data_IF_123843285003
#
_entry.id   IF_123843285003
#
_cell.length_a   1.000
_cell.length_b   1.000
_cell.length_c   1.000
_cell.angle_alpha   90.00
_cell.angle_beta   90.00
_cell.angle_gamma   90.00
#
_symmetry.space_group_name_H-M   'P 1'
#
loop_
_entity.id
_entity.type
_entity.pdbx_description
1 polymer ?
#
# COMPACT_ATOMS: atom_id res chain seq x y z
N UNK A 1 28.56 52.28 32.66
CA UNK A 1 29.03 52.05 34.43
C UNK A 1 29.22 50.64 34.46
N UNK A 2 29.73 49.48 35.00
CA UNK A 2 30.32 49.18 35.99
C UNK A 2 29.52 47.91 36.60
N UNK A 3 29.73 46.85 37.04
CA UNK A 3 30.94 45.93 36.55
C UNK A 3 30.49 44.99 37.37
N UNK A 4 30.74 43.43 36.97
CA UNK A 4 30.76 41.99 37.90
C UNK A 4 31.91 42.66 39.60
N UNK A 5 32.12 41.92 39.75
CA UNK A 5 31.61 40.41 40.19
C UNK A 5 31.27 39.54 41.46
N UNK A 6 31.50 38.14 42.14
CA UNK A 6 31.49 36.88 42.84
C UNK A 6 31.95 36.03 42.78
N UNK A 7 32.82 35.54 42.41
CA UNK A 7 33.62 34.23 42.95
C UNK A 7 33.91 34.10 44.15
N UNK A 8 33.74 32.26 44.06
CA UNK A 8 33.90 31.32 45.32
C UNK A 8 34.00 31.45 46.41
N UNK A 9 34.18 30.94 47.53
CA UNK A 9 35.13 30.01 48.27
C UNK A 9 34.00 29.05 49.63
N UNK A 10 34.12 27.94 49.63
CA UNK A 10 35.25 27.41 50.41
C UNK A 10 35.04 27.29 51.96
N UNK A 11 34.56 26.17 52.60
CA UNK A 11 35.18 25.80 53.88
C UNK A 11 35.13 23.85 53.56
N UNK A 12 36.34 23.10 54.30
CA UNK A 12 37.45 23.28 55.29
C UNK A 12 36.65 21.52 55.74
N UNK A 13 37.19 20.48 56.07
CA UNK A 13 38.23 21.00 56.85
C UNK A 13 39.50 19.65 56.41
N UNK A 14 40.95 19.99 57.30
CA UNK A 14 41.89 18.94 57.94
C UNK A 14 43.24 18.30 57.82
N UNK A 15 43.95 18.74 58.00
CA UNK A 15 45.43 18.63 57.72
C UNK A 15 46.39 18.14 59.19
N UNK A 16 47.68 16.93 58.66
CA UNK A 16 48.30 16.62 59.75
C UNK A 16 49.44 15.64 60.03
N UNK A 17 50.39 15.64 58.75
CA UNK A 17 51.86 15.91 59.39
C UNK A 17 52.06 15.14 60.10
N UNK A 18 53.08 13.91 59.78
CA UNK A 18 54.62 14.13 60.27
C UNK A 18 55.68 12.72 59.68
N UNK A 19 56.71 13.68 59.25
CA UNK A 19 57.76 13.07 58.84
C UNK A 19 58.65 13.04 60.02
N UNK A 20 59.59 11.61 59.49
CA UNK A 20 60.69 11.82 60.02
C UNK A 20 61.80 10.34 59.35
N UNK A 21 62.90 10.70 59.17
CA UNK A 21 64.27 9.46 59.22
C UNK A 21 64.55 8.92 58.02
N UNK A 22 65.76 8.71 57.20
CA UNK A 22 66.52 7.65 56.81
C UNK A 22 67.37 7.83 57.84
N UNK A 23 68.70 6.95 57.89
CA UNK A 23 69.03 5.33 57.63
C UNK A 23 69.47 4.72 58.36
N UNK A 24 69.69 2.99 58.18
CA UNK A 24 71.10 2.00 58.78
C UNK A 24 70.65 0.91 58.07
N UNK A 25 72.12 0.22 57.72
CA UNK A 25 72.15 -0.97 56.90
C UNK A 25 71.76 -2.01 57.38
N UNK A 26 72.06 -3.06 56.90
CA UNK A 26 72.29 -4.61 56.78
C UNK A 26 71.31 -5.70 56.47
N UNK A 27 71.51 -6.42 55.37
CA UNK A 27 71.16 -7.93 55.62
C UNK A 27 70.77 -8.35 54.31
N UNK A 28 71.34 -9.86 54.06
CA UNK A 28 71.65 -10.30 52.32
C UNK A 28 70.44 -10.94 52.16
N UNK A 29 70.51 -11.75 50.86
CA UNK A 29 69.33 -11.75 50.25
C UNK A 29 68.67 -12.79 50.39
N UNK A 30 66.91 -13.10 49.51
CA UNK A 30 66.12 -14.33 49.34
C UNK A 30 65.62 -14.05 47.94
N UNK A 31 65.74 -14.78 46.85
CA UNK A 31 65.64 -14.63 45.54
C UNK A 31 64.01 -14.66 46.14
N UNK A 32 63.28 -14.34 44.82
CA UNK A 32 61.83 -14.44 44.30
C UNK A 32 61.80 -14.29 43.08
N UNK A 33 61.37 -15.74 42.44
CA UNK A 33 61.62 -16.50 41.06
C UNK A 33 60.02 -14.95 40.46
N UNK A 34 60.60 -14.86 38.64
CA UNK A 34 59.59 -14.26 38.61
C UNK A 34 58.47 -15.17 38.14
N UNK A 35 56.82 -15.18 38.66
CA UNK A 35 55.86 -15.96 37.93
C UNK A 35 54.91 -14.85 37.34
N UNK A 36 55.04 -15.33 36.20
CA UNK A 36 53.92 -14.35 35.39
C UNK A 36 52.19 -14.68 36.46
N UNK A 37 51.54 -13.54 36.60
CA UNK A 37 50.80 -13.37 37.50
C UNK A 37 49.67 -13.74 36.97
N UNK A 38 48.67 -14.83 37.65
CA UNK A 38 48.19 -15.67 37.09
C UNK A 38 46.43 -14.89 36.69
N UNK A 39 46.61 -13.52 37.23
CA UNK A 39 45.67 -12.64 36.79
C UNK A 39 45.99 -12.01 35.01
N UNK A 40 47.11 -11.93 34.98
CA UNK A 40 47.16 -11.80 33.42
C UNK A 40 47.55 -12.80 31.99
N UNK A 41 47.59 -14.31 33.03
CA UNK A 41 47.29 -15.12 31.73
C UNK A 41 45.37 -15.40 31.92
N UNK A 42 44.81 -15.19 32.73
CA UNK A 42 43.15 -14.87 32.67
C UNK A 42 42.89 -13.74 31.65
N UNK A 43 43.20 -12.93 32.20
CA UNK A 43 42.97 -11.62 31.28
C UNK A 43 43.13 -12.02 29.78
N UNK A 44 44.65 -12.74 28.97
CA UNK A 44 44.53 -13.10 27.76
C UNK A 44 43.84 -14.43 27.22
N UNK A 45 43.48 -15.06 28.12
CA UNK A 45 42.30 -15.91 27.90
C UNK A 45 41.39 -15.74 27.59
N UNK A 46 40.64 -14.99 28.69
CA UNK A 46 39.46 -13.76 28.37
C UNK A 46 39.43 -13.28 27.22
N UNK A 47 40.60 -12.06 26.41
CA UNK A 47 40.31 -11.02 25.62
C UNK A 47 40.28 -12.11 24.19
N UNK A 48 40.99 -13.35 24.63
CA UNK A 48 41.15 -14.02 23.32
C UNK A 48 39.91 -14.77 23.00
N UNK A 49 39.02 -15.18 23.96
CA UNK A 49 38.11 -15.83 23.80
C UNK A 49 36.83 -15.24 22.91
N UNK A 50 36.71 -13.91 23.93
CA UNK A 50 35.91 -12.93 23.13
C UNK A 50 36.17 -12.20 21.70
N UNK A 51 37.54 -12.20 21.44
CA UNK A 51 37.94 -11.70 20.09
C UNK A 51 37.76 -13.14 18.85
N UNK A 52 37.71 -13.96 19.62
CA UNK A 52 37.24 -15.49 18.96
C UNK A 52 35.42 -15.39 18.50
N UNK A 53 34.83 -15.28 19.95
CA UNK A 53 33.60 -15.27 20.24
C UNK A 53 32.69 -14.19 18.32
N UNK A 54 33.98 -12.79 18.72
CA UNK A 54 33.16 -11.99 17.60
C UNK A 54 33.31 -12.30 16.52
N UNK A 55 34.62 -12.53 16.38
CA UNK A 55 34.96 -13.01 14.69
C UNK A 55 33.71 -14.16 14.29
N UNK A 56 33.06 -15.06 15.63
CA UNK A 56 32.18 -16.23 15.02
C UNK A 56 30.96 -15.75 14.60
N UNK A 57 31.00 -14.76 15.34
CA UNK A 57 29.25 -14.02 15.36
C UNK A 57 29.33 -13.13 13.67
N UNK A 58 30.47 -12.43 13.52
CA UNK A 58 30.49 -11.78 12.70
C UNK A 58 30.40 -13.22 11.19
N UNK A 59 31.33 -13.64 11.44
CA UNK A 59 30.89 -14.90 10.24
C UNK A 59 30.03 -15.14 9.96
N UNK A 60 29.10 -15.62 11.16
CA UNK A 60 27.50 -16.57 11.13
C UNK A 60 26.85 -14.85 10.50
N UNK A 61 26.84 -13.66 10.64
CA UNK A 61 26.05 -12.56 10.34
C UNK A 61 26.61 -12.31 8.80
N UNK A 62 27.86 -12.13 8.39
CA UNK A 62 28.47 -12.17 7.23
C UNK A 62 27.98 -13.41 6.23
N UNK A 63 27.94 -14.61 6.87
CA UNK A 63 27.30 -15.89 5.87
C UNK A 63 26.17 -16.08 6.50
N UNK A 64 25.48 -15.99 7.14
CA UNK A 64 23.85 -16.29 7.47
C UNK A 64 23.14 -15.30 7.83
N UNK A 65 23.65 -13.81 7.29
CA UNK A 65 22.84 -12.40 7.70
C UNK A 65 21.94 -12.16 6.75
N UNK A 66 20.87 -11.90 6.32
CA UNK A 66 19.43 -12.00 5.60
C UNK A 66 20.91 -11.08 4.11
N UNK A 67 20.85 -11.83 3.40
CA UNK A 67 21.05 -11.72 2.11
C UNK A 67 20.62 -10.16 1.55
N UNK A 68 20.67 -9.26 1.51
CA UNK A 68 20.19 -8.14 0.90
C UNK A 68 19.74 -8.62 -0.76
N UNK A 69 19.00 -9.17 -0.83
CA UNK A 69 17.85 -9.54 -1.86
C UNK A 69 17.63 -8.05 -2.16
N UNK A 70 18.74 -7.07 -2.68
CA UNK A 70 18.09 -5.91 -3.43
C UNK A 70 17.32 -6.59 -4.00
N UNK A 71 16.26 -6.14 -4.48
CA UNK A 71 15.06 -6.58 -5.72
C UNK A 71 15.97 -6.16 -7.19
N UNK A 72 16.09 -7.43 -7.46
CA UNK A 72 16.75 -7.86 -8.84
C UNK A 72 15.80 -6.31 -9.71
N UNK A 73 16.70 -6.11 -9.96
CA UNK A 73 15.92 -4.96 -11.22
C UNK A 73 14.80 -5.70 -11.93
N UNK A 74 13.64 -4.94 -12.17
CA UNK A 74 12.45 -5.24 -12.35
C UNK A 74 12.74 -6.26 -13.68
N UNK A 75 12.38 -7.22 -13.50
CA UNK A 75 12.58 -8.12 -14.91
C UNK A 75 11.45 -7.90 -16.00
N UNK A 76 12.02 -6.94 -16.83
CA UNK A 76 11.33 -6.69 -18.13
C UNK A 76 10.61 -8.03 -18.41
N UNK A 77 8.91 -7.64 -17.52
CA UNK A 77 7.96 -8.14 -17.84
C UNK A 77 7.48 -8.45 -18.99
N UNK A 78 8.46 -9.87 -19.31
CA UNK A 78 8.14 -10.46 -21.00
C UNK A 78 6.89 -11.66 -20.64
N UNK A 79 5.79 -10.49 -21.18
CA UNK A 79 4.24 -11.07 -20.78
C UNK A 79 4.30 -12.21 -21.84
N UNK A 80 4.09 -13.83 -21.38
CA UNK A 80 3.76 -14.58 -22.21
C UNK A 80 2.72 -14.47 -23.65
N UNK A 81 3.15 -14.88 -25.00
CA UNK A 81 2.34 -14.74 -25.73
C UNK A 81 0.77 -15.34 -25.76
N UNK A 82 0.59 -14.56 -25.70
CA UNK A 82 -1.47 -14.55 -24.99
C UNK A 82 -1.80 -14.87 -26.40
N UNK A 83 -3.13 -15.84 -25.74
CA UNK A 83 -3.94 -16.17 -27.18
C UNK A 83 -4.68 -14.62 -28.04
N UNK A 84 -5.15 -14.84 -29.36
CA UNK A 84 -5.35 -14.17 -29.82
C UNK A 84 -6.98 -13.62 -29.20
N UNK A 85 -7.53 -14.24 -28.69
CA UNK A 85 -8.76 -13.90 -27.88
C UNK A 85 -8.71 -12.48 -26.62
N UNK A 86 -7.38 -12.78 -26.54
CA UNK A 86 -7.08 -12.11 -24.97
C UNK A 86 -7.04 -10.89 -25.58
N UNK A 87 -7.36 -9.77 -24.38
CA UNK A 87 -7.16 -8.32 -24.71
C UNK A 87 -5.81 -7.76 -24.68
N UNK A 88 -5.41 -6.85 -25.59
CA UNK A 88 -4.30 -6.32 -25.31
C UNK A 88 -4.37 -5.60 -24.56
N UNK A 89 -2.88 -5.43 -23.91
CA UNK A 89 -2.80 -4.68 -22.59
C UNK A 89 -1.69 -3.67 -22.86
N UNK A 90 -1.98 -2.68 -23.93
CA UNK A 90 -1.00 -1.70 -24.29
C UNK A 90 -1.30 -0.34 -23.11
N UNK A 91 -0.27 -0.47 -22.86
CA UNK A 91 0.19 1.07 -21.57
C UNK A 91 0.08 2.31 -21.94
N UNK A 92 -0.73 3.22 -21.87
CA UNK A 92 -1.34 4.35 -22.13
C UNK A 92 -1.10 5.39 -21.29
N UNK A 93 -0.24 6.75 -21.29
CA UNK A 93 -0.46 7.87 -20.39
C UNK A 93 -1.30 8.66 -20.59
N UNK A 94 -2.41 9.32 -19.75
CA UNK A 94 -3.71 10.29 -19.74
C UNK A 94 -3.80 11.10 -18.99
N UNK A 95 -4.16 12.33 -19.22
CA UNK A 95 -4.56 12.83 -18.08
C UNK A 95 -6.37 12.95 -18.41
N UNK A 96 -6.77 12.71 -16.93
CA UNK A 96 -8.01 12.89 -16.68
C UNK A 96 -8.62 14.21 -17.00
N UNK A 97 -9.52 14.71 -17.69
CA UNK A 97 -10.06 16.07 -17.81
C UNK A 97 -11.88 15.64 -17.64
N UNK A 98 -12.34 16.72 -16.50
CA UNK A 98 -14.08 16.74 -16.49
C UNK A 98 -14.56 17.02 -18.13
N UNK A 99 -15.47 16.36 -18.36
CA UNK A 99 -15.62 15.76 -19.81
C UNK A 99 -17.38 16.27 -19.38
N UNK A 100 -17.80 17.15 -19.71
CA UNK A 100 -19.65 17.66 -19.36
C UNK A 100 -20.47 16.31 -20.02
N UNK A 101 -20.15 16.24 -21.34
CA UNK A 101 -21.12 14.37 -21.99
C UNK A 101 -21.38 13.58 -20.65
N UNK A 102 -20.45 13.17 -20.00
CA UNK A 102 -20.77 12.46 -19.02
C UNK A 102 -20.69 12.28 -17.40
N UNK A 103 -20.66 13.83 -17.27
CA UNK A 103 -20.87 14.39 -15.92
C UNK A 103 -22.17 15.50 -15.41
N UNK A 104 -23.33 14.60 -16.44
CA UNK A 104 -24.60 15.57 -16.46
C UNK A 104 -25.41 15.08 -16.14
N UNK A 105 -26.82 15.56 -15.97
CA UNK A 105 -28.14 14.41 -15.89
C UNK A 105 -28.55 14.41 -17.17
N UNK A 106 -29.08 12.84 -17.33
CA UNK A 106 -29.17 11.99 -18.64
C UNK A 106 -30.22 12.93 -19.43
N UNK A 107 -29.71 13.13 -20.96
CA UNK A 107 -30.47 13.35 -21.22
C UNK A 107 -29.61 13.05 -23.07
N UNK A 108 -30.46 12.96 -24.74
CA UNK A 108 -30.00 12.13 -25.51
C UNK A 108 -29.04 12.40 -26.34
N UNK A 109 -28.06 13.56 -25.70
CA UNK A 109 -26.57 13.27 -25.51
C UNK A 109 -26.03 12.46 -24.94
N UNK A 110 -26.21 13.02 -23.28
CA UNK A 110 -25.11 11.94 -23.01
C UNK A 110 -25.62 10.41 -22.77
N UNK A 111 -26.75 9.74 -22.97
CA UNK A 111 -27.24 8.71 -23.06
C UNK A 111 -26.73 7.94 -24.39
N UNK A 112 -26.53 8.99 -25.30
CA UNK A 112 -25.85 8.44 -26.49
C UNK A 112 -24.33 8.11 -26.48
N UNK A 113 -23.60 9.06 -25.71
CA UNK A 113 -22.25 9.10 -25.08
C UNK A 113 -21.86 7.84 -24.76
N UNK A 114 -22.73 7.83 -23.93
CA UNK A 114 -22.73 6.18 -22.73
C UNK A 114 -22.79 5.35 -23.17
N UNK A 115 -23.65 5.02 -24.18
CA UNK A 115 -23.86 3.86 -24.82
C UNK A 115 -22.65 3.35 -26.34
N UNK A 116 -21.77 4.65 -26.26
CA UNK A 116 -20.78 4.38 -27.34
C UNK A 116 -19.36 4.19 -26.59
N UNK A 117 -19.87 3.99 -24.96
CA UNK A 117 -18.69 3.77 -24.37
C UNK A 117 -18.56 2.00 -24.49
N UNK A 118 -19.41 1.44 -25.00
CA UNK A 118 -19.60 0.12 -25.20
C UNK A 118 -19.52 -0.09 -26.65
N UNK A 119 -18.61 -1.15 -27.23
CA UNK A 119 -18.46 -1.23 -28.19
C UNK A 119 -19.78 -2.35 -28.91
N UNK A 120 -19.55 -2.34 -30.24
CA UNK A 120 -20.63 -3.50 -31.12
C UNK A 120 -20.40 -4.53 -30.65
N UNK A 121 -21.41 -5.39 -30.20
CA UNK A 121 -21.66 -6.63 -29.39
C UNK A 121 -21.59 -6.27 -27.91
N UNK A 122 -21.49 -5.10 -27.50
CA UNK A 122 -21.48 -5.14 -25.58
C UNK A 122 -20.07 -5.27 -24.98
N UNK A 123 -19.23 -5.29 -25.99
CA UNK A 123 -18.00 -6.54 -25.57
C UNK A 123 -17.46 -7.90 -25.37
N UNK A 124 -18.39 -8.27 -25.84
CA UNK A 124 -18.71 -10.11 -25.86
C UNK A 124 -17.89 -10.71 -27.07
N UNK A 125 -17.15 -11.17 -26.50
CA UNK A 125 -16.02 -12.07 -27.74
C UNK A 125 -16.69 -13.43 -27.55
N UNK A 126 -15.98 -14.27 -28.59
CA UNK A 126 -15.92 -15.38 -28.68
C UNK A 126 -14.84 -16.00 -28.23
N UNK A 127 -14.43 -16.94 -27.29
CA UNK A 127 -13.33 -17.79 -26.65
C UNK A 127 -13.29 -18.74 -27.27
N UNK A 128 -12.38 -19.17 -28.63
CA UNK A 128 -12.14 -20.72 -28.42
C UNK A 128 -11.96 -21.53 -28.05
N UNK A 129 -11.60 -22.58 -27.64
CA UNK A 129 -10.96 -23.97 -27.09
C UNK A 129 -9.89 -24.37 -27.87
N UNK A 130 -8.80 -23.56 -28.57
CA UNK A 130 -7.87 -23.26 -28.88
C UNK A 130 -6.83 -23.61 -28.31
N UNK A 131 -6.96 -22.96 -27.19
CA UNK A 131 -5.99 -23.12 -26.17
C UNK A 131 -6.67 -23.60 -24.76
N UNK A 132 -5.67 -24.27 -23.93
CA UNK A 132 -6.00 -24.57 -22.69
C UNK A 132 -6.80 -23.75 -21.77
N UNK A 133 -7.99 -23.18 -21.68
CA UNK A 133 -8.51 -22.18 -20.63
C UNK A 133 -8.11 -22.46 -19.21
N UNK A 134 -7.37 -21.73 -18.38
CA UNK A 134 -7.75 -22.35 -16.90
C UNK A 134 -9.10 -22.62 -16.34
N UNK A 135 -8.73 -23.32 -15.32
CA UNK A 135 -9.72 -23.37 -14.50
C UNK A 135 -10.31 -22.80 -14.04
N UNK A 136 -11.83 -22.13 -14.58
CA UNK A 136 -12.84 -21.23 -14.45
C UNK A 136 -13.85 -21.67 -14.13
N UNK A 137 -14.33 -20.60 -13.09
CA UNK A 137 -15.67 -20.91 -12.06
C UNK A 137 -16.94 -21.11 -13.23
N UNK A 138 -17.60 -22.68 -13.09
CA UNK A 138 -18.91 -22.99 -14.18
C UNK A 138 -18.38 -23.08 -15.89
N UNK A 139 -16.92 -23.21 -15.98
CA UNK A 139 -16.64 -23.05 -17.25
C UNK A 139 -17.20 -24.36 -17.32
N UNK A 140 -18.09 -24.62 -18.42
CA UNK A 140 -18.21 -25.91 -19.25
C UNK A 140 -16.90 -26.51 -20.36
N UNK A 141 -15.54 -26.85 -20.00
CA UNK A 141 -14.60 -27.27 -21.02
C UNK A 141 -15.22 -28.11 -22.41
N UNK A 142 -16.01 -28.99 -22.13
CA UNK A 142 -16.59 -30.01 -23.02
C UNK A 142 -17.09 -28.78 -24.56
N UNK A 143 -16.93 -27.56 -24.10
CA UNK A 143 -17.66 -26.83 -25.44
C UNK A 143 -16.33 -26.27 -26.24
N UNK A 144 -16.89 -26.41 -27.27
CA UNK A 144 -15.76 -25.83 -28.67
C UNK A 144 -15.64 -24.20 -28.30
N UNK A 145 -16.37 -23.30 -27.91
CA UNK A 145 -16.76 -22.12 -27.40
C UNK A 145 -17.22 -21.20 -26.47
N UNK A 146 -16.80 -20.46 -26.12
CA UNK A 146 -17.28 -19.92 -24.68
C UNK A 146 -17.24 -18.06 -25.30
N UNK A 147 -18.34 -17.75 -24.99
CA UNK A 147 -18.56 -16.07 -24.72
C UNK A 147 -18.17 -16.06 -23.35
N UNK A 148 -17.84 -14.21 -23.60
CA UNK A 148 -17.06 -13.78 -22.31
C UNK A 148 -16.83 -12.46 -22.92
N UNK A 149 -16.54 -11.29 -21.51
CA UNK A 149 -16.51 -9.96 -22.50
C UNK A 149 -15.28 -9.66 -20.70
N UNK A 150 -14.75 -8.30 -21.31
CA UNK A 150 -13.61 -7.72 -20.42
C UNK A 150 -14.50 -7.26 -19.17
N UNK A 151 -14.13 -7.50 -17.43
CA UNK A 151 -14.61 -6.89 -17.05
C UNK A 151 -15.02 -5.05 -16.29
N UNK A 152 -14.00 -4.82 -17.60
CA UNK A 152 -14.50 -3.07 -17.54
C UNK A 152 -15.26 -2.69 -18.18
N UNK A 153 -16.10 -3.81 -19.20
CA UNK A 153 -17.61 -2.93 -19.68
C UNK A 153 -18.32 -3.93 -18.50
N UNK A 154 -18.22 -5.15 -17.96
CA UNK A 154 -19.38 -4.65 -16.76
C UNK A 154 -19.60 -3.58 -15.88
N UNK A 155 -18.31 -2.73 -15.25
CA UNK A 155 -17.97 -1.79 -14.39
C UNK A 155 -18.28 -0.85 -15.22
N UNK A 156 -18.43 -0.47 -16.35
CA UNK A 156 -19.27 0.76 -17.06
C UNK A 156 -20.61 0.69 -16.69
N UNK A 157 -20.77 -0.60 -17.18
CA UNK A 157 -22.79 -0.67 -17.15
C UNK A 157 -23.20 -0.57 -15.50
N UNK A 158 -22.41 -1.06 -14.88
CA UNK A 158 -23.31 -1.12 -13.41
C UNK A 158 -22.80 0.34 -12.64
N UNK A 159 -21.82 1.03 -13.46
CA UNK A 159 -21.84 2.57 -13.10
C UNK A 159 -22.63 3.42 -13.74
N UNK A 160 -23.19 3.40 -15.01
CA UNK A 160 -24.51 4.11 -15.47
C UNK A 160 -25.69 3.27 -15.16
N UNK A 161 -25.97 2.12 -14.63
CA UNK A 161 -27.28 1.56 -14.08
C UNK A 161 -26.98 2.25 -12.48
N UNK A 162 -26.40 2.45 -11.90
CA UNK A 162 -26.42 3.35 -10.70
C UNK A 162 -26.37 5.07 -10.98
N UNK A 163 -25.81 5.54 -11.42
CA UNK A 163 -26.67 6.93 -12.26
C UNK A 163 -27.86 7.23 -12.46
N UNK A 164 -28.61 5.91 -13.41
CA UNK A 164 -30.12 6.25 -14.29
C UNK A 164 -30.56 5.86 -12.95
N UNK A 165 -31.03 4.82 -11.74
CA UNK A 165 -31.59 4.53 -10.89
C UNK A 165 -31.52 5.64 -9.90
N UNK A 166 -30.40 6.59 -9.69
CA UNK A 166 -30.72 7.56 -9.00
C UNK A 166 -31.48 8.64 -9.42
N UNK A 167 -31.11 9.11 -10.95
CA UNK A 167 -32.22 10.36 -11.72
C UNK A 167 -33.53 9.86 -12.09
N UNK A 168 -33.66 8.27 -11.50
CA UNK A 168 -35.03 7.71 -11.75
C UNK A 168 -35.65 7.90 -10.07
N UNK A 169 -34.84 7.96 -9.41
CA UNK A 169 -35.50 8.12 -7.89
C UNK A 169 -35.48 9.50 -7.51
N UNK A 170 -35.03 10.39 -8.15
CA UNK A 170 -34.89 11.70 -7.78
C UNK A 170 -35.76 12.68 -8.65
N UNK A 171 -36.58 12.28 -10.14
CA UNK A 171 -37.24 12.57 -10.49
C UNK A 171 -38.92 12.16 -9.98
N UNK A 172 -38.55 10.96 -9.24
CA UNK A 172 -39.97 10.40 -9.11
C UNK A 172 -40.30 11.12 -7.55
N UNK A 173 -39.52 11.55 -6.60
CA UNK A 173 -39.36 12.38 -5.52
C UNK A 173 -39.69 13.58 -5.54
N UNK A 174 -38.99 14.50 -6.81
CA UNK A 174 -39.99 15.73 -7.41
C UNK A 174 -41.35 15.91 -7.17
N UNK A 175 -41.64 14.63 -7.93
CA UNK A 175 -43.01 14.07 -8.57
C UNK A 175 -43.90 14.68 -7.34
N UNK A 176 -43.77 13.71 -6.49
CA UNK A 176 -44.69 13.14 -4.93
C UNK A 176 -43.73 14.33 -3.85
N UNK A 177 -44.72 14.92 -3.76
CA UNK A 177 -44.11 16.06 -2.56
C UNK A 177 -44.08 15.52 -1.30
N UNK A 178 -44.78 14.27 -1.07
CA UNK A 178 -44.87 13.35 0.14
C UNK A 178 -43.08 12.56 0.59
N UNK A 179 -42.45 12.96 1.10
CA UNK A 179 -41.52 11.87 1.66
C UNK A 179 -40.11 12.45 1.57
N UNK A 180 -39.74 13.89 1.79
CA UNK A 180 -38.20 14.03 1.76
C UNK A 180 -37.22 13.69 3.01
N UNK A 181 -36.82 12.88 2.82
CA UNK A 181 -35.60 12.05 2.94
C UNK A 181 -34.59 13.11 3.28
N UNK A 182 -34.56 13.12 4.42
CA UNK A 182 -33.20 14.09 5.09
C UNK A 182 -31.94 13.98 4.54
N UNK A 183 -31.39 14.09 3.14
CA UNK A 183 -30.55 14.46 2.05
C UNK A 183 -28.98 14.75 3.17
N UNK A 184 -27.71 13.87 3.55
CA UNK A 184 -26.96 14.69 3.60
C UNK A 184 -26.75 15.36 3.38
N UNK A 185 -25.83 17.04 4.57
CA UNK A 185 -25.75 17.83 4.47
C UNK A 185 -24.42 18.21 4.13
N UNK A 186 -23.74 17.04 3.84
CA UNK A 186 -22.18 17.24 3.11
C UNK A 186 -22.42 18.15 2.11
N UNK A 187 -21.69 19.07 1.88
CA UNK A 187 -21.30 19.87 0.18
C UNK A 187 -20.87 19.01 -1.02
N UNK A 188 -20.52 17.91 -0.22
CA UNK A 188 -19.85 16.92 -1.38
C UNK A 188 -20.81 15.67 -2.13
N UNK A 189 -21.96 16.39 -1.41
CA UNK A 189 -22.92 15.61 -1.84
C UNK A 189 -24.02 16.39 -2.53
N UNK A 190 -24.08 17.07 -3.48
CA UNK A 190 -24.81 17.73 -4.22
C UNK A 190 -24.72 16.97 -5.84
N UNK A 191 -25.82 17.30 -6.80
CA UNK A 191 -25.60 16.69 -7.90
C UNK A 191 -25.36 16.95 -8.71
N UNK A 192 -24.15 17.96 -8.83
CA UNK A 192 -23.24 18.31 -9.17
C UNK A 192 -22.06 17.25 -8.82
N UNK A 193 -21.52 17.70 -7.48
CA UNK A 193 -20.64 16.34 -6.97
C UNK A 193 -20.74 15.23 -7.53
N UNK A 194 -22.01 14.42 -7.60
CA UNK A 194 -22.15 12.68 -7.81
C UNK A 194 -21.95 12.81 -9.44
N UNK A 195 -22.02 13.52 -10.37
CA UNK A 195 -22.20 14.29 -11.70
C UNK A 195 -20.60 14.36 -12.10
N UNK A 196 -20.09 14.97 -11.99
CA UNK A 196 -18.54 14.94 -11.35
C UNK A 196 -17.90 13.50 -11.16
N UNK A 197 -18.27 12.47 -10.15
CA UNK A 197 -18.11 11.53 -9.63
C UNK A 197 -18.51 10.39 -10.80
N UNK A 198 -19.27 10.44 -11.39
CA UNK A 198 -19.69 9.46 -12.09
C UNK A 198 -18.66 9.61 -13.24
N UNK A 199 -18.26 10.81 -13.88
CA UNK A 199 -17.30 11.01 -15.13
C UNK A 199 -15.88 10.38 -14.29
N UNK A 200 -15.45 10.87 -13.35
CA UNK A 200 -14.52 10.57 -12.79
C UNK A 200 -14.16 8.80 -12.81
N UNK A 201 -15.26 8.18 -12.10
CA UNK A 201 -14.82 6.67 -11.63
C UNK A 201 -14.53 5.98 -13.00
N UNK A 202 -15.93 6.63 -14.45
CA UNK A 202 -16.22 6.47 -15.87
C UNK A 202 -14.39 6.51 -15.87
N UNK A 203 -14.04 7.45 -16.21
CA UNK A 203 -12.82 7.58 -16.53
C UNK A 203 -11.37 6.66 -15.94
N UNK A 204 -11.59 6.66 -14.41
CA UNK A 204 -10.73 5.78 -14.04
C UNK A 204 -10.87 4.29 -13.97
N UNK A 205 -11.98 3.75 -14.17
CA UNK A 205 -12.15 2.44 -15.04
C UNK A 205 -11.47 2.28 -16.26
N UNK A 206 -11.86 3.14 -17.28
CA UNK A 206 -11.51 2.91 -18.31
C UNK A 206 -9.60 2.99 -18.15
N UNK A 207 -9.05 3.91 -17.64
CA UNK A 207 -7.67 3.80 -17.25
C UNK A 207 -6.87 2.90 -16.56
N UNK A 208 -7.87 2.25 -15.42
CA UNK A 208 -7.10 1.09 -15.22
C UNK A 208 -8.37 -0.71 -15.65
N UNK A 209 -8.84 -0.12 -16.90
CA UNK A 209 -9.49 -1.41 -17.32
C UNK A 209 -8.88 -2.72 -17.11
N UNK A 210 -9.53 -3.39 -16.44
CA UNK A 210 -10.00 -4.31 -16.45
C UNK A 210 -10.36 -5.28 -17.04
N UNK A 211 -9.29 -6.09 -18.07
CA UNK A 211 -9.14 -7.29 -18.95
C UNK A 211 -9.48 -8.48 -18.39
N UNK A 212 -9.82 -8.96 -16.99
CA UNK A 212 -10.39 -10.34 -16.77
C UNK A 212 -11.60 -10.52 -17.64
N UNK A 213 -11.74 -11.87 -17.89
CA UNK A 213 -12.74 -12.22 -18.80
C UNK A 213 -14.08 -13.01 -17.81
N UNK A 214 -14.77 -12.23 -17.96
CA UNK A 214 -16.24 -12.78 -17.29
C UNK A 214 -16.95 -13.57 -18.33
N UNK A 215 -16.71 -14.96 -17.81
CA UNK A 215 -18.06 -15.63 -19.16
C UNK A 215 -19.39 -16.12 -18.59
N UNK A 216 -19.71 -16.30 -19.72
CA UNK A 216 -21.21 -16.65 -19.59
C UNK A 216 -21.12 -18.47 -18.79
N UNK A 217 -21.58 -18.46 -17.39
CA UNK A 217 -21.83 -19.50 -16.63
C UNK A 217 -22.91 -20.60 -17.70
N UNK A 218 -22.39 -21.78 -17.66
CA UNK A 218 -23.28 -23.29 -18.04
C UNK A 218 -24.30 -22.56 -17.63
N UNK A 219 -25.99 -22.54 -17.64
CA UNK A 219 -27.19 -22.54 -16.91
C UNK A 219 -27.50 -21.22 -16.34
N UNK A 220 -26.00 -20.17 -16.12
CA UNK A 220 -26.68 -18.49 -15.82
C UNK A 220 -26.77 -17.85 -16.82
N UNK A 221 -28.42 -17.08 -17.06
CA UNK A 221 -28.55 -15.90 -17.27
C UNK A 221 -27.89 -14.57 -17.53
N UNK A 222 -27.82 -14.50 -16.39
CA UNK A 222 -27.09 -13.30 -15.81
C UNK A 222 -25.72 -13.25 -14.82
N UNK A 223 -24.63 -12.53 -15.71
CA UNK A 223 -22.96 -12.25 -15.18
C UNK A 223 -23.32 -11.80 -13.56
N UNK A 224 -22.91 -11.89 -12.70
CA UNK A 224 -22.56 -11.31 -11.38
C UNK A 224 -21.45 -10.59 -11.53
N UNK A 225 -20.38 -11.17 -12.15
CA UNK A 225 -19.33 -10.81 -11.69
C UNK A 225 -18.55 -11.10 -10.79
N UNK A 226 -18.79 -12.33 -9.91
CA UNK A 226 -18.23 -12.81 -8.82
C UNK A 226 -17.44 -14.57 -9.36
N UNK A 227 -16.56 -14.23 -8.63
CA UNK A 227 -15.75 -15.47 -8.85
C UNK A 227 -14.97 -15.84 -9.84
N UNK A 228 -14.33 -14.19 -10.77
CA UNK A 228 -13.57 -14.74 -11.61
C UNK A 228 -11.66 -13.68 -10.94
N UNK A 229 -10.47 -14.27 -10.91
CA UNK A 229 -9.76 -13.68 -10.35
C UNK A 229 -9.38 -12.43 -10.94
N UNK A 230 -8.99 -11.26 -10.31
CA UNK A 230 -8.85 -9.77 -10.98
C UNK A 230 -7.26 -9.53 -10.55
N UNK A 231 -6.78 -8.97 -11.64
CA UNK A 231 -5.20 -8.35 -11.32
C UNK A 231 -5.73 -6.91 -10.45
N UNK A 232 -4.84 -6.87 -9.64
CA UNK A 232 -5.44 -5.84 -8.07
C UNK A 232 -4.15 -5.07 -7.56
N UNK A 233 -4.29 -4.10 -6.89
CA UNK A 233 -3.12 -3.54 -6.38
C UNK A 233 -3.32 -4.16 -4.92
N UNK A 234 -2.07 -4.08 -4.52
CA UNK A 234 -2.54 -4.59 -2.49
C UNK A 234 -3.07 -3.47 -2.01
N UNK A 235 -4.11 -3.39 -1.48
CA UNK A 235 -4.90 -2.83 -0.65
C UNK A 235 -4.15 -2.28 0.60
N UNK A 236 -4.23 -3.14 1.10
CA UNK A 236 -3.21 -3.16 2.75
C UNK A 236 -2.06 -2.93 2.63
N UNK A 237 -1.54 -2.74 2.07
CA UNK A 237 -0.07 -2.05 1.39
C UNK A 237 -0.20 -0.91 0.81
N UNK A 238 -0.98 -0.49 0.27
CA UNK A 238 -1.41 0.79 0.56
C UNK A 238 -2.06 1.87 1.18
N UNK A 239 -3.12 1.05 1.83
CA UNK A 239 -3.43 1.87 3.41
C UNK A 239 -2.39 1.83 4.33
N UNK A 240 -1.25 1.07 4.52
CA UNK A 240 -0.60 1.04 5.34
C UNK A 240 0.49 2.38 5.43
N UNK A 241 0.82 2.38 3.70
CA UNK A 241 1.48 3.72 3.29
C UNK A 241 1.16 5.06 3.67
N UNK A 242 -0.74 4.95 3.46
CA UNK A 242 -1.40 5.98 3.23
C UNK A 242 -1.18 6.44 5.07
N UNK A 243 -1.25 5.56 5.78
CA UNK A 243 -1.37 5.59 7.54
C UNK A 243 -0.13 6.47 7.93
N UNK A 244 0.70 5.52 7.45
CA UNK A 244 2.23 5.96 7.65
C UNK A 244 2.61 7.45 7.55
N UNK A 245 2.31 8.03 6.19
CA UNK A 245 2.63 9.83 6.21
C UNK A 245 1.63 10.10 5.51
N UNK A 246 0.05 10.10 6.65
CA UNK A 246 -1.31 10.55 6.50
C UNK A 246 -0.74 12.35 7.10
N UNK A 247 -1.66 13.23 6.28
CA UNK A 247 -1.63 14.58 6.81
C UNK A 247 -2.40 15.00 7.85
N UNK A 248 -3.19 13.98 8.08
CA UNK A 248 -4.23 14.26 9.22
C UNK A 248 -4.82 12.84 9.67
N UNK A 249 -5.32 13.01 11.32
CA UNK A 249 -6.14 11.47 11.36
C UNK A 249 -7.72 11.51 11.36
N UNK A 250 -8.18 12.86 10.36
CA UNK A 250 -9.83 12.75 9.83
C UNK A 250 -10.06 11.39 9.28
N UNK A 251 -11.24 10.47 9.73
CA UNK A 251 -11.64 9.01 9.47
C UNK A 251 -12.66 9.31 8.29
N UNK A 252 -13.50 7.91 7.89
CA UNK A 252 -14.57 7.87 7.56
C UNK A 252 -14.57 8.74 6.01
N UNK A 253 -15.78 8.07 5.59
CA UNK A 253 -16.34 8.74 4.28
C UNK A 253 -16.51 9.74 3.78
N UNK A 254 -17.64 10.61 5.23
CA UNK A 254 -17.88 11.57 4.75
C UNK A 254 -17.18 12.53 5.26
N UNK A 255 -17.16 13.97 4.95
CA UNK A 255 -16.12 15.26 5.14
C UNK A 255 -17.04 15.92 6.80
N UNK A 256 -16.20 15.82 7.85
CA UNK A 256 -16.46 16.10 8.93
C UNK A 256 -17.11 15.27 9.59
N UNK A 257 -17.74 14.13 9.60
CA UNK A 257 -17.83 12.51 10.28
C UNK A 257 -16.85 12.26 11.02
N UNK A 258 -17.06 11.78 12.35
CA UNK A 258 -15.92 11.21 12.89
C UNK A 258 -15.13 12.12 13.88
N UNK A 259 -14.54 11.18 15.36
CA UNK A 259 -14.07 12.31 15.86
C UNK A 259 -12.29 12.68 15.42
N UNK A 260 -12.10 13.70 15.35
CA UNK A 260 -10.37 14.41 15.25
C UNK A 260 -9.80 13.59 16.07
N UNK A 261 -9.50 12.61 15.92
CA UNK A 261 -7.61 12.31 16.14
C UNK A 261 -6.92 13.00 16.45
N UNK A 262 -5.90 13.59 17.67
CA UNK A 262 -4.69 14.18 17.30
C UNK A 262 -3.49 13.40 16.76
N UNK A 263 -2.72 13.98 15.91
CA UNK A 263 -1.41 13.39 15.33
C UNK A 263 -0.50 13.29 16.32
N UNK A 264 0.27 12.02 16.34
CA UNK A 264 1.06 11.62 17.75
C UNK A 264 2.87 12.53 16.83
#
# INVERSE_FOLDING_TARGET
MVDTPRLSNTEDENAGLLHSREPCDDERPTEATGRFPRSQLIILTLSLSNVISIAAVLILVIFNGPASNLPETPATVVYPPQPKWFPPQIPVKKVLHGNKLYGQPPNPESVEAWNNLLPIGRGWVTVKNETALPDLPGLNQSLPEHRAYPSVFHQLHCLYSTMDAYYELIDRLNKNEAGKRELPTDPGWNSEHLNHCWDYLRQTIMCNADVTLEWRKYNEQVGTGWGYQHQCKDWDAIVAWAEKYRYSNNWGILRGGGERIPLP
#
